data_IF_217807190988
#
_entry.id   IF_217807190988
#
_cell.length_a   1.000
_cell.length_b   1.000
_cell.length_c   1.000
_cell.angle_alpha   90.00
_cell.angle_beta   90.00
_cell.angle_gamma   90.00
#
_symmetry.space_group_name_H-M   'P 1'
#
loop_
_entity.id
_entity.type
_entity.pdbx_description
1 polymer ?
#
# COMPACT_ATOMS: atom_id res chain seq x y z
N UNK A 1 -34.73 -91.12 18.85
CA UNK A 1 -35.22 -90.01 17.78
C UNK A 1 -34.75 -88.50 18.42
N UNK A 2 -33.73 -88.06 19.34
CA UNK A 2 -33.77 -86.84 19.57
C UNK A 2 -32.60 -86.19 19.94
N UNK A 3 -31.24 -86.75 19.21
CA UNK A 3 -30.04 -86.45 18.79
C UNK A 3 -30.23 -85.35 17.53
N UNK A 4 -30.95 -85.48 16.43
CA UNK A 4 -30.60 -84.89 15.43
C UNK A 4 -31.10 -83.49 15.65
N UNK A 5 -32.31 -83.31 16.53
CA UNK A 5 -32.40 -82.14 16.37
C UNK A 5 -31.81 -80.47 17.12
N UNK A 6 -31.09 -81.25 17.99
CA UNK A 6 -29.77 -80.03 18.57
C UNK A 6 -28.75 -79.82 17.09
N UNK A 7 -28.27 -80.89 16.47
CA UNK A 7 -27.06 -80.46 15.61
C UNK A 7 -27.78 -79.61 14.11
N UNK A 8 -28.77 -80.01 14.29
CA UNK A 8 -29.86 -79.22 13.18
C UNK A 8 -29.62 -77.76 13.25
N UNK A 9 -29.87 -77.47 15.15
CA UNK A 9 -30.35 -76.12 15.26
C UNK A 9 -28.82 -75.22 15.00
N UNK A 10 -27.56 -76.09 15.78
CA UNK A 10 -26.47 -75.68 15.58
C UNK A 10 -25.92 -75.52 14.15
N UNK A 11 -26.24 -75.99 13.26
CA UNK A 11 -26.22 -75.78 11.92
C UNK A 11 -26.60 -74.68 11.37
N UNK A 12 -27.70 -74.55 11.50
CA UNK A 12 -28.29 -73.23 11.18
C UNK A 12 -27.82 -71.93 11.97
N UNK A 13 -27.71 -71.85 13.39
CA UNK A 13 -27.49 -70.99 14.01
C UNK A 13 -25.70 -70.52 13.88
N UNK A 14 -25.04 -71.88 13.52
CA UNK A 14 -23.55 -71.05 12.44
C UNK A 14 -23.38 -70.91 11.06
N UNK A 15 -24.81 -71.50 10.31
CA UNK A 15 -24.68 -70.78 8.96
C UNK A 15 -25.39 -69.26 9.07
N UNK A 16 -26.10 -68.65 10.12
CA UNK A 16 -26.57 -67.41 10.31
C UNK A 16 -25.55 -66.55 10.46
N UNK A 17 -24.65 -66.94 11.49
CA UNK A 17 -24.10 -65.96 12.48
C UNK A 17 -22.61 -66.11 10.60
N UNK A 18 -22.53 -66.89 9.85
CA UNK A 18 -21.36 -66.90 8.88
C UNK A 18 -21.85 -66.11 8.08
N UNK A 19 -23.31 -65.76 7.65
CA UNK A 19 -23.87 -64.87 6.79
C UNK A 19 -24.10 -63.12 7.34
N UNK A 20 -23.85 -63.19 8.64
CA UNK A 20 -24.20 -62.10 9.03
C UNK A 20 -22.58 -61.36 9.27
N UNK A 21 -21.88 -62.55 9.53
CA UNK A 21 -19.99 -62.23 9.44
C UNK A 21 -19.45 -61.66 8.12
N UNK A 22 -20.45 -62.40 6.80
CA UNK A 22 -20.01 -62.36 5.44
C UNK A 22 -20.64 -60.34 5.28
N UNK A 23 -21.53 -60.48 5.53
CA UNK A 23 -22.44 -58.90 4.99
C UNK A 23 -21.40 -57.46 6.09
N UNK A 24 -21.41 -57.83 7.13
CA UNK A 24 -20.62 -57.62 8.04
C UNK A 24 -19.19 -56.59 7.77
N UNK A 25 -18.57 -58.00 6.77
CA UNK A 25 -17.02 -57.10 6.38
C UNK A 25 -17.12 -56.36 4.94
N UNK A 26 -18.57 -57.41 3.84
CA UNK A 26 -18.51 -57.02 2.97
C UNK A 26 -19.31 -55.16 2.99
N UNK A 27 -19.77 -54.75 4.09
CA UNK A 27 -20.36 -53.28 4.88
C UNK A 27 -18.86 -52.44 5.26
N UNK A 28 -18.10 -53.12 5.63
CA UNK A 28 -16.88 -52.93 5.97
C UNK A 28 -15.45 -52.08 4.83
N UNK A 29 -15.98 -53.16 3.68
CA UNK A 29 -14.87 -53.03 2.60
C UNK A 29 -15.96 -51.86 1.68
N UNK A 30 -16.55 -51.73 1.23
CA UNK A 30 -17.50 -50.80 0.96
C UNK A 30 -17.35 -49.48 1.75
N UNK A 31 -17.72 -49.70 3.17
CA UNK A 31 -17.04 -48.17 3.55
C UNK A 31 -15.82 -47.45 3.32
N UNK A 32 -14.55 -47.98 3.78
CA UNK A 32 -13.33 -48.39 2.99
C UNK A 32 -12.88 -47.65 1.87
N UNK A 33 -13.59 -48.59 0.61
CA UNK A 33 -13.73 -47.82 -0.43
C UNK A 33 -14.21 -46.68 -0.92
N UNK A 34 -15.27 -46.36 -0.46
CA UNK A 34 -15.99 -45.01 -0.59
C UNK A 34 -15.16 -43.64 0.36
N UNK A 35 -14.57 -43.81 1.10
CA UNK A 35 -13.65 -43.18 1.80
C UNK A 35 -12.80 -42.65 0.65
N UNK A 36 -12.09 -43.54 0.10
CA UNK A 36 -10.82 -43.78 -1.01
C UNK A 36 -11.28 -42.43 -2.12
N UNK A 37 -12.16 -42.39 -2.31
CA UNK A 37 -12.68 -41.80 -2.99
C UNK A 37 -13.02 -40.77 -3.44
N UNK A 38 -12.55 -39.78 -1.97
CA UNK A 38 -13.10 -38.35 -1.93
C UNK A 38 -11.74 -37.88 -1.96
N UNK A 39 -10.41 -38.51 -1.52
CA UNK A 39 -9.01 -38.16 -1.68
C UNK A 39 -8.27 -37.60 -2.76
N UNK A 40 -8.73 -37.77 -3.91
CA UNK A 40 -8.43 -37.09 -5.20
C UNK A 40 -9.09 -36.54 -5.70
N UNK A 41 -10.03 -36.17 -5.08
CA UNK A 41 -10.95 -34.48 -5.80
C UNK A 41 -10.44 -33.30 -4.65
N UNK A 42 -10.31 -33.67 -3.45
CA UNK A 42 -9.77 -32.43 -2.56
C UNK A 42 -8.24 -32.43 -3.12
N UNK A 43 -7.46 -33.00 -3.53
CA UNK A 43 -6.16 -32.62 -3.84
C UNK A 43 -6.29 -32.25 -5.60
N UNK A 44 -6.87 -32.35 -6.69
CA UNK A 44 -7.41 -32.16 -7.54
C UNK A 44 -7.89 -30.34 -7.60
N UNK A 45 -8.73 -30.03 -6.63
CA UNK A 45 -9.22 -28.86 -6.05
C UNK A 45 -8.40 -28.01 -5.69
N UNK A 46 -7.25 -28.74 -4.76
CA UNK A 46 -6.16 -28.26 -4.66
C UNK A 46 -4.96 -27.65 -5.23
N UNK A 47 -4.56 -28.40 -6.29
CA UNK A 47 -4.00 -28.33 -7.71
C UNK A 47 -4.15 -27.12 -8.40
N UNK A 48 -6.02 -27.35 -8.89
CA UNK A 48 -6.01 -26.48 -10.02
C UNK A 48 -6.52 -25.03 -9.07
N UNK A 49 -6.42 -24.76 -7.49
CA UNK A 49 -6.29 -23.44 -7.07
C UNK A 49 -5.07 -22.96 -7.00
N UNK A 50 -4.00 -23.50 -6.74
CA UNK A 50 -2.66 -23.45 -6.71
C UNK A 50 -2.36 -23.01 -8.02
N UNK A 51 -2.41 -23.76 -9.32
CA UNK A 51 -2.55 -23.40 -10.58
C UNK A 51 -2.77 -21.82 -10.55
N UNK A 52 -3.82 -21.98 -10.56
CA UNK A 52 -4.85 -20.34 -10.48
C UNK A 52 -3.63 -19.71 -9.73
N UNK A 53 -3.63 -19.32 -8.72
CA UNK A 53 -2.91 -18.71 -7.75
C UNK A 53 -1.09 -18.25 -9.02
N UNK A 54 -0.69 -19.59 -9.20
CA UNK A 54 0.93 -19.39 -9.71
C UNK A 54 0.25 -18.53 -11.43
N UNK A 55 -0.60 -19.24 -12.11
CA UNK A 55 -1.04 -17.96 -12.71
C UNK A 55 -1.15 -16.54 -12.91
N UNK A 56 -1.63 -16.12 -12.31
CA UNK A 56 -2.45 -14.52 -11.44
C UNK A 56 -0.61 -14.37 -11.12
N UNK A 57 0.42 -15.00 -10.21
CA UNK A 57 1.30 -14.34 -9.97
C UNK A 57 2.60 -13.75 -11.20
N UNK A 58 2.19 -15.22 -12.20
CA UNK A 58 3.30 -14.92 -13.41
C UNK A 58 2.57 -13.65 -13.94
N UNK A 59 1.24 -13.59 -14.21
CA UNK A 59 0.22 -12.26 -15.11
C UNK A 59 0.66 -11.05 -14.59
N UNK A 60 1.10 -11.09 -13.20
CA UNK A 60 0.72 -9.79 -12.18
C UNK A 60 3.19 -9.63 -12.58
N UNK A 61 3.80 -10.29 -12.28
CA UNK A 61 5.34 -10.39 -12.51
C UNK A 61 5.11 -9.79 -14.29
N UNK A 62 4.44 -10.26 -15.29
CA UNK A 62 4.17 -10.24 -16.33
C UNK A 62 3.80 -8.34 -16.46
N UNK A 63 2.88 -7.85 -15.82
CA UNK A 63 2.36 -6.56 -15.99
C UNK A 63 3.64 -5.89 -15.62
N UNK A 64 4.04 -5.75 -14.43
CA UNK A 64 5.16 -5.31 -13.68
C UNK A 64 6.65 -5.05 -14.42
N UNK A 65 6.71 -5.85 -15.08
CA UNK A 65 7.87 -6.36 -15.88
C UNK A 65 7.44 -5.12 -17.69
N UNK A 66 6.18 -5.27 -18.04
CA UNK A 66 6.00 -4.17 -19.07
C UNK A 66 5.77 -3.31 -18.82
N UNK A 67 5.71 -2.75 -17.20
CA UNK A 67 5.42 -1.31 -17.12
C UNK A 67 6.66 -0.49 -16.44
N UNK A 68 7.55 -1.41 -16.13
CA UNK A 68 8.61 -0.91 -15.33
C UNK A 68 9.72 0.13 -16.45
N UNK A 69 9.99 -0.16 -17.41
CA UNK A 69 10.12 0.44 -18.08
C UNK A 69 9.88 2.24 -18.19
N UNK A 70 8.60 2.08 -18.77
CA UNK A 70 7.88 3.40 -18.83
C UNK A 70 8.14 4.14 -16.88
N UNK A 71 8.05 3.43 -16.06
CA UNK A 71 8.09 3.68 -14.77
C UNK A 71 9.69 4.17 -14.80
N UNK A 72 10.76 3.47 -14.76
CA UNK A 72 11.78 4.09 -15.17
C UNK A 72 12.07 5.49 -16.10
N UNK A 73 11.74 5.34 -17.14
CA UNK A 73 11.64 6.56 -17.93
C UNK A 73 10.75 8.18 -17.50
N UNK A 74 9.40 7.44 -16.29
CA UNK A 74 9.46 8.42 -15.57
C UNK A 74 10.05 8.87 -14.48
N UNK A 75 10.55 8.35 -13.91
CA UNK A 75 12.04 8.41 -12.83
C UNK A 75 13.08 9.21 -13.15
N UNK A 76 13.63 9.34 -14.44
CA UNK A 76 14.34 9.52 -15.29
C UNK A 76 14.05 11.44 -15.48
N UNK A 77 12.83 11.34 -16.17
CA UNK A 77 12.18 12.35 -16.52
C UNK A 77 12.31 13.22 -15.04
N UNK A 78 11.89 12.74 -14.46
CA UNK A 78 11.53 13.55 -12.70
C UNK A 78 13.19 13.72 -12.34
N UNK A 79 13.64 12.83 -11.92
CA UNK A 79 15.28 13.35 -11.69
C UNK A 79 16.03 14.50 -12.49
N UNK A 80 15.69 14.58 -13.99
CA UNK A 80 15.94 15.40 -15.15
C UNK A 80 15.46 16.86 -14.64
N UNK A 81 14.31 16.95 -14.35
CA UNK A 81 13.52 18.40 -14.14
C UNK A 81 13.79 18.72 -12.20
N UNK A 82 14.55 17.82 -11.60
CA UNK A 82 14.91 18.65 -10.20
C UNK A 82 15.87 19.48 -10.57
N UNK A 83 15.94 20.73 -9.76
CA UNK A 83 16.94 21.83 -9.74
C UNK A 83 18.52 21.26 -8.94
N UNK A 84 19.28 21.56 -9.48
CA UNK A 84 20.79 21.65 -8.36
C UNK A 84 20.59 22.12 -7.25
N UNK A 85 21.29 21.50 -5.99
CA UNK A 85 21.05 21.51 -5.01
C UNK A 85 22.19 22.85 -4.38
N UNK A 86 22.86 23.16 -5.09
CA UNK A 86 23.88 24.30 -5.19
C UNK A 86 23.32 25.57 -5.53
N UNK A 87 22.02 25.76 -6.23
CA UNK A 87 21.47 26.70 -6.44
C UNK A 87 20.34 26.80 -6.41
N UNK A 88 20.02 25.97 -5.81
CA UNK A 88 17.86 24.89 -4.89
C UNK A 88 17.82 26.09 -3.82
N UNK A 89 18.38 26.12 -3.16
CA UNK A 89 17.86 27.00 -1.83
C UNK A 89 18.04 28.36 -1.91
N UNK A 90 18.21 29.29 -2.58
CA UNK A 90 18.25 30.56 -3.37
C UNK A 90 17.12 30.83 -4.39
N UNK A 91 16.70 30.24 -5.06
CA UNK A 91 15.88 29.84 -6.12
C UNK A 91 14.78 29.86 -5.52
N UNK A 92 14.79 28.74 -4.30
CA UNK A 92 13.80 28.29 -3.74
C UNK A 92 12.88 29.16 -2.68
N UNK A 93 14.30 30.18 -1.95
CA UNK A 93 13.67 31.05 -1.12
C UNK A 93 13.63 32.30 -1.91
N UNK A 94 13.61 32.85 -3.28
CA UNK A 94 13.49 33.67 -3.64
C UNK A 94 11.95 33.06 -4.46
N UNK A 95 11.42 32.35 -4.80
CA UNK A 95 10.23 31.60 -5.46
C UNK A 95 9.28 32.17 -4.32
N UNK A 96 9.80 31.37 -3.24
CA UNK A 96 8.86 31.54 -1.81
C UNK A 96 8.30 33.41 -1.60
N UNK A 97 9.20 33.92 -1.20
CA UNK A 97 9.19 35.17 -1.31
C UNK A 97 8.20 36.13 -2.43
N UNK A 98 8.80 35.82 -3.70
CA UNK A 98 7.93 36.46 -4.83
C UNK A 98 6.07 35.96 -5.03
N UNK A 99 6.44 34.54 -4.72
CA UNK A 99 4.95 34.33 -4.54
C UNK A 99 3.84 34.64 -3.31
N UNK A 100 4.54 35.03 -2.01
CA UNK A 100 4.06 35.52 -0.65
C UNK A 100 3.81 36.94 -0.87
N UNK A 101 4.85 37.54 -1.58
CA UNK A 101 4.41 39.40 -2.63
C UNK A 101 3.09 39.25 -3.29
N UNK A 102 3.39 38.33 -4.50
CA UNK A 102 2.05 38.32 -5.15
C UNK A 102 0.72 38.29 -4.23
N UNK A 103 0.66 37.34 -3.60
CA UNK A 103 -0.48 36.48 -2.89
C UNK A 103 -0.78 37.81 -1.81
N UNK A 104 -0.06 38.81 -1.28
CA UNK A 104 -0.02 40.05 -0.48
C UNK A 104 0.53 39.21 1.15
N UNK A 105 1.30 38.21 0.87
CA UNK A 105 1.59 37.81 2.30
C UNK A 105 3.22 38.42 3.03
N UNK A 106 3.29 38.52 4.10
CA UNK A 106 4.26 38.66 4.71
C UNK A 106 5.05 37.59 5.53
N UNK A 107 6.21 37.08 4.51
CA UNK A 107 6.78 35.54 5.09
C UNK A 107 7.92 35.76 6.17
N UNK A 108 7.78 35.82 7.35
CA UNK A 108 7.77 36.12 8.72
C UNK A 108 9.70 35.42 9.17
N UNK A 109 9.41 33.81 8.75
CA UNK A 109 10.58 32.76 8.77
C UNK A 109 10.33 31.85 7.62
N UNK A 110 11.92 31.83 7.10
CA UNK A 110 12.53 30.56 6.63
C UNK A 110 13.03 29.90 6.81
N UNK A 111 13.07 28.29 7.16
CA UNK A 111 14.08 27.65 7.36
C UNK A 111 13.87 26.35 6.85
N UNK A 112 15.74 25.64 6.43
CA UNK A 112 15.82 25.01 5.60
C UNK A 112 16.67 23.28 6.38
N UNK A 113 15.80 22.14 6.51
CA UNK A 113 16.87 21.47 6.82
C UNK A 113 16.60 20.51 5.94
N UNK A 114 18.17 19.71 5.45
CA UNK A 114 17.75 19.17 4.08
C UNK A 114 17.97 17.60 4.92
N UNK A 115 17.63 16.76 3.95
CA UNK A 115 17.79 15.10 4.12
C UNK A 115 18.10 14.50 3.38
N UNK A 116 19.19 13.92 3.40
CA UNK A 116 19.40 12.29 2.08
C UNK A 116 19.38 11.38 2.27
N UNK A 117 18.02 11.57 0.61
CA UNK A 117 17.82 10.69 0.77
C UNK A 117 18.84 9.38 0.06
N UNK A 118 19.46 8.22 0.74
CA UNK A 118 21.05 7.97 0.33
C UNK A 118 20.05 7.00 -1.04
N UNK A 119 21.16 6.90 -1.43
CA UNK A 119 21.55 6.11 -2.74
C UNK A 119 21.04 6.14 -4.22
N UNK A 120 20.32 7.36 -4.38
CA UNK A 120 19.66 8.06 -5.72
C UNK A 120 19.70 9.27 -5.96
N UNK A 121 21.09 9.81 -5.83
CA UNK A 121 21.21 11.50 -5.74
C UNK A 121 20.81 12.43 -6.40
N UNK A 122 19.24 11.79 -4.93
CA UNK A 122 18.08 13.05 -4.91
C UNK A 122 18.36 13.36 -3.32
N UNK A 123 18.23 15.00 -3.17
CA UNK A 123 18.10 15.46 -1.38
C UNK A 123 16.69 16.11 -1.37
N UNK A 124 16.13 15.55 -0.40
CA UNK A 124 14.81 16.12 0.05
C UNK A 124 15.35 17.41 0.96
N UNK A 125 14.78 18.01 0.95
CA UNK A 125 15.01 19.91 1.32
C UNK A 125 13.31 20.27 2.41
N UNK A 126 12.75 20.10 3.83
CA UNK A 126 12.19 20.18 4.61
C UNK A 126 12.02 21.64 4.47
N UNK A 127 11.39 22.65 4.12
CA UNK A 127 11.13 23.87 4.14
C UNK A 127 10.07 24.71 5.33
N UNK A 128 10.57 25.03 6.41
CA UNK A 128 9.88 25.15 7.51
C UNK A 128 9.45 26.98 7.31
N UNK A 129 8.32 27.18 6.74
CA UNK A 129 7.97 28.76 6.64
C UNK A 129 6.90 29.26 7.60
N UNK A 130 7.13 30.58 8.08
CA UNK A 130 5.75 30.99 9.09
C UNK A 130 5.79 32.36 7.87
N UNK A 131 4.22 32.35 7.74
CA UNK A 131 3.85 33.36 6.82
C UNK A 131 2.41 34.01 7.91
N UNK A 132 2.48 35.42 7.38
CA UNK A 132 1.27 36.61 7.97
C UNK A 132 0.26 36.97 7.24
N UNK A 133 -0.89 36.97 7.19
CA UNK A 133 -1.91 37.82 6.11
C UNK A 133 -3.39 37.38 6.31
N UNK A 134 -4.11 37.97 5.52
CA UNK A 134 -5.68 37.80 5.43
C UNK A 134 -5.61 35.86 5.21
N UNK A 135 -7.29 35.50 4.99
CA UNK A 135 -7.03 33.90 4.62
C UNK A 135 -7.01 33.90 3.43
N UNK A 136 -7.60 35.32 2.71
CA UNK A 136 -7.52 35.28 1.30
C UNK A 136 -6.45 35.20 0.41
N UNK A 137 -5.64 36.01 1.10
CA UNK A 137 -3.53 35.91 0.64
C UNK A 137 -3.10 34.94 1.08
N UNK A 138 -3.57 33.52 2.05
CA UNK A 138 -3.24 32.59 1.98
C UNK A 138 -3.82 31.56 0.92
N UNK A 139 -4.80 31.44 1.00
CA UNK A 139 -5.46 30.53 -0.28
C UNK A 139 -4.45 30.90 -1.61
N UNK A 140 -4.53 32.00 -1.87
CA UNK A 140 -3.54 32.95 -3.34
C UNK A 140 -2.32 32.25 -3.37
N UNK A 141 -1.43 32.20 -1.88
CA UNK A 141 -0.34 31.64 -1.70
C UNK A 141 -0.43 29.98 -1.96
N UNK A 142 -1.35 29.25 -1.34
CA UNK A 142 -1.56 27.77 -1.76
C UNK A 142 -1.17 27.83 -3.14
N UNK A 143 -2.02 28.29 -3.50
CA UNK A 143 -2.77 28.26 -5.33
C UNK A 143 -1.58 28.38 -6.27
N UNK A 144 -0.20 29.32 -5.79
CA UNK A 144 0.64 29.98 -6.51
C UNK A 144 2.29 28.65 -5.95
N UNK A 145 2.02 28.17 -5.42
CA UNK A 145 2.63 27.00 -4.98
C UNK A 145 2.32 25.64 -5.51
N UNK A 146 1.48 25.58 -5.79
CA UNK A 146 0.33 24.63 -6.62
C UNK A 146 1.10 24.31 -7.99
N UNK A 147 1.05 26.32 -8.47
CA UNK A 147 1.33 26.20 -9.94
C UNK A 147 2.65 26.44 -10.48
N UNK A 148 3.76 26.00 -9.10
CA UNK A 148 5.20 26.15 -9.50
C UNK A 148 5.90 24.90 -9.54
N UNK A 149 7.09 25.40 -10.91
CA UNK A 149 7.25 24.42 -11.22
C UNK A 149 8.63 23.67 -10.51
N UNK A 150 8.58 23.84 -8.99
CA UNK A 150 9.73 23.15 -8.10
C UNK A 150 8.70 22.27 -7.38
N UNK A 151 7.63 21.53 -7.75
CA UNK A 151 7.12 20.38 -7.14
C UNK A 151 6.79 20.61 -5.69
N UNK A 152 6.35 21.62 -4.88
CA UNK A 152 6.81 21.77 -3.33
C UNK A 152 5.28 20.95 -2.89
N UNK A 153 6.01 20.00 -2.07
CA UNK A 153 4.57 19.10 -1.21
C UNK A 153 4.43 19.83 -0.09
N UNK A 154 3.06 19.91 0.32
CA UNK A 154 2.68 20.71 1.61
C UNK A 154 2.79 19.15 2.38
N UNK A 155 3.09 18.87 3.37
CA UNK A 155 3.22 18.33 4.22
C UNK A 155 2.12 18.49 5.81
N UNK A 156 2.54 19.72 6.37
CA UNK A 156 1.41 20.16 7.05
C UNK A 156 1.21 21.60 7.11
N UNK A 157 -0.06 22.18 7.52
CA UNK A 157 -0.29 23.71 7.53
C UNK A 157 -1.06 23.70 8.55
N UNK A 158 -0.61 24.79 9.78
CA UNK A 158 -1.46 24.96 10.93
C UNK A 158 -1.96 26.38 10.27
N UNK A 159 -2.74 27.15 11.27
CA UNK A 159 -3.61 28.00 11.13
C UNK A 159 -3.86 28.93 12.46
N UNK A 160 -2.88 29.34 13.16
CA UNK A 160 -3.40 30.21 14.39
C UNK A 160 -4.17 31.70 14.03
N UNK A 161 -5.58 32.04 14.44
CA UNK A 161 -6.09 33.10 14.61
C UNK A 161 -4.99 34.40 15.57
N UNK A 162 -4.75 35.28 15.02
CA UNK A 162 -4.26 36.39 15.74
C UNK A 162 -5.44 36.86 16.61
N UNK A 163 -5.98 36.85 18.06
CA UNK A 163 -6.47 37.35 18.39
C UNK A 163 -6.53 38.23 19.48
N UNK A 164 -5.47 38.47 19.74
CA UNK A 164 -4.98 39.18 21.46
C UNK A 164 -3.68 40.55 20.23
N UNK A 165 -4.28 41.46 21.01
CA UNK A 165 -3.72 42.48 21.10
C UNK A 165 -3.09 43.68 19.58
N UNK A 166 -3.89 44.00 18.64
CA UNK A 166 -3.35 44.86 17.85
C UNK A 166 -3.59 45.04 16.57
N UNK A 167 -3.21 43.56 16.36
CA UNK A 167 -3.72 42.92 14.81
C UNK A 167 -4.70 43.37 14.17
N UNK A 168 -5.08 43.92 13.01
CA UNK A 168 -6.12 44.34 12.06
C UNK A 168 -7.02 43.00 12.52
N UNK A 169 -8.35 42.94 13.20
CA UNK A 169 -9.15 41.38 12.85
C UNK A 169 -9.30 41.15 11.51
N UNK A 170 -8.68 39.68 11.07
CA UNK A 170 -8.63 38.86 10.29
C UNK A 170 -7.28 38.47 9.87
N UNK A 171 -6.07 39.15 10.37
CA UNK A 171 -4.78 38.34 10.39
C UNK A 171 -4.95 36.84 10.83
N UNK A 172 -4.12 35.91 9.98
CA UNK A 172 -4.09 34.59 10.55
C UNK A 172 -2.57 34.37 10.39
N UNK A 173 -2.36 33.67 11.25
CA UNK A 173 -0.96 33.45 11.16
C UNK A 173 -0.82 31.82 10.67
N UNK A 174 0.25 31.27 9.13
CA UNK A 174 -0.14 30.31 9.15
C UNK A 174 1.95 29.86 9.14
N UNK A 175 1.78 28.83 9.94
CA UNK A 175 2.77 27.48 10.21
C UNK A 175 2.55 26.53 8.42
N UNK A 176 3.87 26.62 7.60
CA UNK A 176 3.62 25.72 6.67
C UNK A 176 5.10 24.82 6.72
N UNK A 177 4.84 23.75 6.64
CA UNK A 177 6.10 22.48 6.46
C UNK A 177 5.72 22.08 4.58
N UNK A 178 6.60 22.59 4.34
CA UNK A 178 6.93 22.07 2.68
C UNK A 178 8.13 21.33 2.62
N UNK A 179 8.02 19.92 1.54
CA UNK A 179 9.01 19.45 0.80
C UNK A 179 9.19 19.67 -0.78
N UNK A 180 10.77 20.37 -0.68
CA UNK A 180 10.36 20.31 -2.08
C UNK A 180 12.39 19.19 -2.21
N UNK A 181 12.90 19.00 -3.46
CA UNK A 181 13.46 17.75 -4.14
C UNK A 181 14.35 18.46 -5.19
N UNK A 182 15.51 18.18 -4.73
CA UNK A 182 17.20 18.69 -5.30
C UNK A 182 17.14 17.55 -5.76
N UNK A 183 18.63 17.92 -7.10
CA UNK A 183 19.37 16.60 -7.31
C UNK A 183 20.78 17.11 -6.85
N UNK A 184 20.90 15.48 -6.06
CA UNK A 184 22.52 15.83 -5.18
C UNK A 184 23.32 16.40 -5.80
N UNK A 185 23.93 17.27 -5.59
CA UNK A 185 25.00 17.39 -6.29
C UNK A 185 26.24 16.51 -5.97
N UNK A 186 26.88 15.90 -7.25
CA UNK A 186 27.86 15.33 -7.29
C UNK A 186 29.35 15.92 -6.75
#
# INVERSE_FOLDING_TARGET
MKLDFKRQKTAIIAGLALLIGADSAMAVYSMSMASSKRSPQLELVGQTTQLKLLQADVERARNIKKDMPTAKQDCDEFENSLPPTGTGYSAVSSELDEIGRKAGLQISSLAFHQNDLGGRGIAEVIVDAAVAGDYKSVVRFLNGLQRSANNYAVDNLTLTGESAGGAPSGSVKVDLHLRAYFKAGT
#
